data_IF_537392287584
#
_entry.id   IF_537392287584
#
_cell.length_a   1.000
_cell.length_b   1.000
_cell.length_c   1.000
_cell.angle_alpha   90.00
_cell.angle_beta   90.00
_cell.angle_gamma   90.00
#
_symmetry.space_group_name_H-M   'P 1'
#
loop_
_entity.id
_entity.type
_entity.pdbx_description
1 polymer ?
#
# COMPACT_ATOMS: atom_id res chain seq x y z
N UNK A 1 -15.60 2.45 0.44
CA UNK A 1 -14.46 4.12 0.37
C UNK A 1 -13.34 4.12 0.33
N UNK A 2 -12.91 4.03 -0.43
CA UNK A 2 -11.18 4.36 -1.10
C UNK A 2 -10.45 5.20 0.00
N UNK A 3 -9.30 5.12 0.71
CA UNK A 3 -9.18 6.56 0.99
C UNK A 3 -8.10 7.06 0.36
N UNK A 4 -7.41 5.95 -0.36
CA UNK A 4 -5.51 6.38 -0.83
C UNK A 4 -4.63 6.86 -0.14
N UNK A 5 -4.51 6.72 0.89
CA UNK A 5 -3.59 6.94 2.39
C UNK A 5 -2.61 6.01 2.24
N UNK A 6 -2.53 5.26 1.56
CA UNK A 6 -1.53 3.97 0.91
C UNK A 6 -0.37 4.91 -0.27
N UNK A 7 -0.89 5.86 -0.90
CA UNK A 7 -0.38 6.03 -2.09
C UNK A 7 0.12 7.27 -1.56
N UNK A 8 -0.33 8.24 -0.26
CA UNK A 8 0.56 9.29 -0.21
C UNK A 8 1.80 9.02 1.09
N UNK A 9 1.22 8.07 1.57
CA UNK A 9 1.86 7.32 2.74
C UNK A 9 3.27 6.79 1.89
N UNK A 10 3.67 6.53 0.82
CA UNK A 10 4.79 5.69 0.30
C UNK A 10 5.85 6.43 -0.14
N UNK A 11 6.56 6.49 0.61
CA UNK A 11 8.10 7.36 0.58
C UNK A 11 8.86 6.68 -0.99
N UNK A 12 8.68 5.77 -1.34
CA UNK A 12 9.19 5.42 -3.08
C UNK A 12 8.40 5.72 -4.03
N UNK A 13 6.97 6.12 -3.98
CA UNK A 13 5.77 6.26 -4.53
C UNK A 13 5.87 5.40 -5.67
N UNK A 14 5.64 4.07 -4.89
CA UNK A 14 5.84 2.52 -5.29
C UNK A 14 3.82 2.31 -5.38
N UNK A 15 3.25 3.01 -5.13
CA UNK A 15 1.76 2.51 -4.90
C UNK A 15 1.15 3.53 -6.05
N UNK A 16 0.50 2.75 -6.61
CA UNK A 16 -0.88 3.13 -7.71
C UNK A 16 -2.17 3.24 -7.46
N UNK A 17 -2.92 4.12 -7.03
CA UNK A 17 -4.46 3.71 -7.02
C UNK A 17 -5.60 3.78 -8.30
N UNK A 18 -5.81 3.00 -9.11
CA UNK A 18 -6.84 2.82 -9.85
C UNK A 18 -8.26 2.45 -9.71
N UNK A 19 -9.20 3.16 -9.33
CA UNK A 19 -10.67 3.50 -8.97
C UNK A 19 -10.55 2.22 -7.30
N UNK A 20 -10.43 0.60 -7.48
CA UNK A 20 -11.02 0.17 -6.40
C UNK A 20 -9.34 -1.11 -6.70
N UNK A 21 -8.88 -0.45 -7.79
CA UNK A 21 -7.23 -1.46 -7.76
C UNK A 21 -5.90 -0.81 -7.29
N UNK A 22 -5.00 -1.71 -6.21
CA UNK A 22 -3.76 -1.27 -5.82
C UNK A 22 -2.80 -2.04 -6.70
N UNK A 23 -2.16 -1.24 -7.23
CA UNK A 23 -1.08 -1.87 -8.35
C UNK A 23 0.30 -1.41 -7.48
N UNK A 24 1.50 -2.38 -7.29
CA UNK A 24 2.65 -1.93 -6.69
C UNK A 24 3.88 -2.13 -7.30
N UNK A 25 4.67 -1.44 -8.12
CA UNK A 25 5.89 -1.54 -8.66
C UNK A 25 7.31 -2.20 -8.19
N UNK A 26 8.25 -2.54 -8.97
CA UNK A 26 9.25 -2.87 -8.21
C UNK A 26 10.45 -1.45 -7.07
N UNK A 27 9.40 -0.43 -7.04
CA UNK A 27 10.26 0.26 -6.67
C UNK A 27 9.87 0.74 -4.54
N UNK A 28 8.80 -1.13 -4.54
CA UNK A 28 8.70 -1.35 -3.23
C UNK A 28 9.43 -2.26 -2.29
N UNK A 29 9.98 -1.33 -1.51
CA UNK A 29 10.81 -1.63 -0.64
C UNK A 29 10.22 -2.62 0.67
N UNK A 30 9.52 -2.83 0.53
CA UNK A 30 8.80 -3.98 1.72
C UNK A 30 8.86 -2.73 3.24
N UNK A 31 8.62 -1.48 2.92
CA UNK A 31 8.97 -0.52 4.75
C UNK A 31 7.70 -0.58 5.44
N UNK A 32 6.88 -1.61 5.09
CA UNK A 32 5.31 -2.17 6.01
C UNK A 32 4.51 -0.67 5.99
N UNK A 33 4.82 0.47 5.49
CA UNK A 33 4.12 1.83 6.15
C UNK A 33 2.78 2.10 5.54
N UNK A 34 2.20 1.08 4.54
CA UNK A 34 0.86 1.16 3.55
C UNK A 34 0.28 0.22 4.48
N UNK A 35 0.83 -0.84 5.21
CA UNK A 35 -0.30 -1.34 5.52
C UNK A 35 -0.18 -0.62 7.49
N UNK A 36 0.66 -0.23 8.02
CA UNK A 36 0.46 0.69 8.88
C UNK A 36 -0.21 1.83 9.01
N UNK A 37 -0.63 2.30 8.04
CA UNK A 37 -1.54 3.79 8.00
C UNK A 37 -2.85 3.29 7.23
N UNK A 38 -3.37 1.79 6.95
CA UNK A 38 -4.75 1.47 6.75
C UNK A 38 -4.96 0.84 8.09
N UNK A 39 -6.15 1.69 8.36
CA UNK A 39 -7.16 1.33 9.53
C UNK A 39 -7.67 0.12 9.18
N UNK A 40 -8.42 -0.49 8.21
CA UNK A 40 -8.97 -1.42 7.49
C UNK A 40 -8.08 -2.31 7.89
N UNK A 41 -6.93 -2.59 6.83
CA UNK A 41 -6.20 -3.76 6.75
C UNK A 41 -6.12 -4.15 5.61
N UNK A 42 -6.36 -3.01 4.47
CA UNK A 42 -6.76 -3.63 2.73
C UNK A 42 -5.54 -4.29 2.78
N UNK A 43 -4.13 -3.64 3.16
CA UNK A 43 -3.10 -4.51 2.79
C UNK A 43 -2.26 -5.58 3.41
N UNK A 44 -1.88 -6.31 3.37
CA UNK A 44 -0.93 -7.36 3.88
C UNK A 44 0.15 -7.91 3.36
N UNK A 45 1.79 -8.42 3.82
CA UNK A 45 2.17 -9.02 3.07
C UNK A 45 2.20 -9.93 2.90
N UNK A 46 2.48 -10.94 2.03
CA UNK A 46 2.62 -12.64 1.62
C UNK A 46 3.92 -12.90 1.94
N UNK A 47 3.67 -13.80 3.21
CA UNK A 47 4.67 -14.53 3.88
C UNK A 47 4.59 -14.51 5.25
N UNK A 48 3.88 -13.96 6.00
CA UNK A 48 3.60 -13.56 7.57
C UNK A 48 2.84 -14.87 8.22
N UNK A 49 3.23 -16.11 8.00
CA UNK A 49 2.65 -16.78 8.57
C UNK A 49 3.12 -17.57 10.37
#
# INVERSE_FOLDING_TARGET
>A
MHCGACVGSCPQNAITLREVLIEFNDDCNLCKRCIKVCPVGAITLVGDD
#
